data_IF_522846573446
#
_entry.id   IF_522846573446
#
_cell.length_a   1.000
_cell.length_b   1.000
_cell.length_c   1.000
_cell.angle_alpha   90.00
_cell.angle_beta   90.00
_cell.angle_gamma   90.00
#
_symmetry.space_group_name_H-M   'P 1'
#
loop_
_entity.id
_entity.type
_entity.pdbx_description
1 polymer ?
#
# COMPACT_ATOMS: atom_id res chain seq x y z
N UNK A 1 -16.66 4.83 8.11
CA UNK A 1 -15.94 3.83 9.06
C UNK A 1 -14.66 5.19 9.82
N UNK A 2 -14.65 5.18 10.65
CA UNK A 2 -13.57 6.07 11.49
C UNK A 2 -12.48 5.49 11.03
N UNK A 3 -11.63 5.88 10.17
CA UNK A 3 -9.61 5.46 10.68
C UNK A 3 -9.29 5.96 11.53
N UNK A 4 -8.84 4.33 12.36
CA UNK A 4 -7.77 3.98 13.81
C UNK A 4 -7.09 3.84 13.37
N UNK A 5 -5.63 3.47 14.02
CA UNK A 5 -4.33 3.19 13.12
C UNK A 5 -3.76 1.93 12.46
N UNK A 6 -4.97 0.88 12.41
CA UNK A 6 -4.67 0.10 12.08
C UNK A 6 -6.46 -0.59 11.07
N UNK A 7 -7.25 -0.04 10.77
CA UNK A 7 -8.02 0.73 10.34
C UNK A 7 -8.19 1.62 9.19
N UNK A 8 -7.03 1.51 8.42
CA UNK A 8 -6.62 2.68 7.29
C UNK A 8 -7.64 2.73 6.12
N UNK A 9 -8.48 2.16 6.15
CA UNK A 9 -9.67 1.93 5.16
C UNK A 9 -9.06 2.08 3.53
N UNK A 10 -10.02 2.24 2.69
CA UNK A 10 -9.62 2.00 1.52
C UNK A 10 -9.00 3.16 -0.12
N UNK A 11 -9.39 4.42 1.02
CA UNK A 11 -8.11 5.29 0.21
C UNK A 11 -6.92 5.59 0.60
N UNK A 12 -6.22 6.21 0.07
CA UNK A 12 -4.86 6.16 0.73
C UNK A 12 -4.93 7.01 1.81
N UNK A 13 -4.32 7.38 2.88
CA UNK A 13 -3.74 8.62 3.86
C UNK A 13 -3.11 10.05 3.49
N UNK A 14 -3.96 11.13 3.91
CA UNK A 14 -3.18 12.15 3.81
C UNK A 14 -3.59 13.11 2.30
N UNK A 15 -4.61 12.35 1.72
CA UNK A 15 -4.70 13.35 0.43
C UNK A 15 -3.76 13.30 -0.17
N UNK A 16 -2.80 11.97 -0.29
CA UNK A 16 -1.84 11.56 -1.53
C UNK A 16 -2.51 10.55 -2.67
N UNK A 17 -1.79 10.70 -3.67
CA UNK A 17 -2.75 9.75 -5.05
C UNK A 17 -2.49 8.34 -4.58
N UNK A 18 -1.53 7.77 -3.96
CA UNK A 18 -1.45 6.78 -4.05
C UNK A 18 -1.13 6.43 -2.65
N UNK A 19 -1.36 4.90 -2.20
CA UNK A 19 -0.21 4.18 -1.22
C UNK A 19 0.00 2.69 -1.18
N UNK A 20 0.83 2.05 -0.55
CA UNK A 20 0.96 0.65 -0.53
C UNK A 20 0.58 0.71 1.23
N UNK A 21 -0.09 -0.45 1.51
CA UNK A 21 -0.93 -0.60 3.09
C UNK A 21 -0.63 -2.16 2.95
N UNK A 22 0.73 -2.52 4.20
CA UNK A 22 0.45 -3.87 4.55
C UNK A 22 0.17 -3.29 5.71
N UNK A 23 -0.88 -4.78 6.19
CA UNK A 23 -1.19 -4.82 7.49
C UNK A 23 -0.72 -6.51 7.53
N UNK A 24 -0.03 -6.82 8.97
CA UNK A 24 0.25 -7.73 9.48
C UNK A 24 -0.42 -8.14 10.68
N UNK A 25 -1.35 -9.78 10.68
CA UNK A 25 -1.89 -9.85 11.26
C UNK A 25 -0.96 -11.25 12.32
N UNK A 26 -1.06 -11.13 13.37
CA UNK A 26 -0.07 -12.03 14.20
C UNK A 26 -1.33 -12.87 15.00
N UNK A 27 -1.41 -14.43 14.85
CA UNK A 27 -2.15 -15.02 15.72
C UNK A 27 -1.57 -15.70 16.42
N UNK A 28 -1.58 -16.21 17.63
CA UNK A 28 -1.05 -16.89 18.46
C UNK A 28 -1.22 -17.84 19.46
N UNK A 29 -2.80 -18.42 18.85
CA UNK A 29 -3.69 -19.04 19.44
C UNK A 29 -3.45 -20.58 19.85
N UNK A 30 -2.70 -20.87 19.15
CA UNK A 30 -2.36 -22.40 19.50
C UNK A 30 -2.88 -23.22 18.35
N UNK A 31 -3.74 -22.84 17.88
CA UNK A 31 -4.55 -23.29 16.56
C UNK A 31 -3.83 -23.74 15.01
N UNK A 32 -2.31 -23.41 15.09
CA UNK A 32 -1.66 -23.71 14.27
C UNK A 32 -1.11 -24.95 13.84
N UNK A 33 -0.27 -25.01 12.80
CA UNK A 33 0.42 -26.40 12.87
C UNK A 33 1.60 -26.68 13.44
N UNK A 34 1.68 -25.59 14.65
CA UNK A 34 3.02 -25.78 15.35
C UNK A 34 2.42 -24.67 16.55
N UNK A 35 1.98 -25.75 17.55
CA UNK A 35 1.72 -25.16 19.09
C UNK A 35 2.68 -24.00 19.59
N UNK A 36 2.28 -23.10 20.12
CA UNK A 36 3.30 -22.14 20.65
C UNK A 36 4.30 -21.78 19.42
N UNK A 37 4.20 -21.70 18.53
CA UNK A 37 4.47 -20.49 17.39
C UNK A 37 3.38 -19.81 16.99
N UNK A 38 3.28 -18.27 17.01
CA UNK A 38 2.67 -16.90 16.35
C UNK A 38 2.74 -17.56 15.08
N UNK A 39 1.50 -17.20 14.59
CA UNK A 39 1.38 -17.56 12.79
C UNK A 39 1.40 -15.94 12.08
N UNK A 40 1.93 -15.54 11.00
CA UNK A 40 2.30 -13.88 10.54
C UNK A 40 1.38 -13.99 9.44
N UNK A 41 -0.10 -13.21 8.76
CA UNK A 41 -0.42 -13.25 7.83
C UNK A 41 -0.56 -11.74 7.04
N UNK A 42 0.41 -11.86 6.22
CA UNK A 42 0.94 -10.10 5.66
C UNK A 42 -0.13 -10.36 4.62
N UNK A 43 -0.99 -8.72 4.66
CA UNK A 43 -2.22 -8.62 3.64
C UNK A 43 -1.50 -7.46 2.76
N UNK A 44 -1.10 -7.22 1.51
CA UNK A 44 -1.02 -5.97 0.77
C UNK A 44 -1.75 -5.40 0.07
N UNK A 45 -1.91 -3.98 0.18
CA UNK A 45 -3.03 -3.43 -0.83
C UNK A 45 -2.48 -1.93 -0.96
N UNK A 46 -2.65 -1.97 -2.65
CA UNK A 46 -2.62 -0.85 -3.05
C UNK A 46 -3.56 0.41 -3.51
N UNK A 47 -3.66 1.28 -2.68
CA UNK A 47 -4.52 2.57 -2.38
C UNK A 47 -4.18 3.39 -3.61
N UNK A 48 -5.74 3.98 -4.04
CA UNK A 48 -5.08 4.80 -4.68
C UNK A 48 -6.80 5.76 -4.80
N UNK A 49 -6.25 7.23 -4.69
CA UNK A 49 -7.18 8.43 -4.73
C UNK A 49 -6.89 8.80 -5.96
N UNK A 50 -8.11 8.80 -6.87
CA UNK A 50 -8.17 8.79 -8.53
C UNK A 50 -9.58 9.35 -8.65
N UNK A 51 -9.57 10.93 -9.36
CA UNK A 51 -11.00 11.14 -9.54
C UNK A 51 -12.19 11.36 -8.63
N UNK A 52 -11.57 11.59 -7.13
CA UNK A 52 -12.44 12.08 -6.49
C UNK A 52 -12.93 10.38 -5.69
N UNK A 53 -13.14 8.90 -6.08
CA UNK A 53 -12.73 7.72 -6.21
C UNK A 53 -11.30 7.14 -5.65
N UNK A 54 -11.93 6.12 -4.28
CA UNK A 54 -10.87 5.50 -4.06
C UNK A 54 -10.74 4.28 -4.35
N UNK A 55 -9.78 3.45 -4.49
CA UNK A 55 -9.43 2.64 -5.71
C UNK A 55 -8.41 1.54 -4.60
N UNK A 56 -9.12 -0.18 -4.41
CA UNK A 56 -8.32 -0.70 -3.74
C UNK A 56 -7.96 -1.97 -4.60
N UNK A 57 -6.33 -2.27 -4.70
CA UNK A 57 -5.84 -3.21 -5.55
C UNK A 57 -5.11 -4.27 -4.66
N UNK A 58 -5.23 -5.71 -4.74
CA UNK A 58 -4.99 -6.12 -3.85
C UNK A 58 -3.49 -6.58 -4.78
N UNK A 59 -2.06 -6.47 -4.05
CA UNK A 59 -0.83 -6.20 -4.21
C UNK A 59 -0.14 -7.54 -3.65
N UNK A 60 1.13 -7.59 -4.45
CA UNK A 60 2.10 -8.10 -3.76
C UNK A 60 2.94 -7.33 -2.86
N UNK A 61 4.26 -8.03 -2.21
CA UNK A 61 5.27 -7.71 -1.20
C UNK A 61 5.68 -6.20 -1.71
N UNK A 62 6.00 -5.70 -2.84
CA UNK A 62 6.88 -5.00 -3.52
C UNK A 62 5.91 -5.43 -4.78
N UNK A 63 5.46 -4.28 -5.58
CA UNK A 63 5.00 -4.70 -6.59
C UNK A 63 4.52 -3.40 -7.54
N UNK A 64 3.68 -3.66 -8.88
CA UNK A 64 2.96 -3.15 -9.53
C UNK A 64 1.56 -3.79 -9.76
N UNK A 65 0.64 -2.75 -9.77
CA UNK A 65 -0.92 -2.79 -9.76
C UNK A 65 -1.08 -2.12 -10.97
N UNK A 66 -1.67 -2.24 -12.14
CA UNK A 66 -2.78 -2.35 -13.20
C UNK A 66 -4.53 -1.86 -12.44
N UNK A 67 -5.03 -0.55 -12.61
CA UNK A 67 -5.99 -0.52 -12.60
C UNK A 67 -6.46 0.73 -13.64
N UNK A 68 -7.87 0.87 -13.72
CA UNK A 68 -8.71 1.84 -14.50
C UNK A 68 -9.30 2.95 -13.79
N UNK A 69 -9.04 4.42 -13.92
CA UNK A 69 -9.71 5.29 -13.34
C UNK A 69 -9.64 6.50 -13.77
N UNK A 70 -11.60 6.93 -14.16
CA UNK A 70 -11.24 7.95 -15.32
C UNK A 70 -11.61 7.69 -16.81
N UNK A 71 -11.47 6.46 -16.60
CA UNK A 71 -11.47 6.13 -18.07
C UNK A 71 -10.31 6.02 -18.38
N UNK A 72 -9.37 5.62 -17.89
CA UNK A 72 -8.03 6.06 -18.27
C UNK A 72 -7.27 4.97 -17.45
N UNK A 73 -6.63 3.88 -18.12
CA UNK A 73 -5.63 2.65 -18.03
C UNK A 73 -4.33 3.38 -17.21
N UNK A 74 -3.65 2.74 -16.23
CA UNK A 74 -2.71 3.32 -15.03
C UNK A 74 -2.16 1.78 -14.38
N UNK A 75 -0.88 2.21 -13.94
CA UNK A 75 -0.18 1.22 -13.28
C UNK A 75 0.54 2.00 -12.29
N UNK A 76 0.81 1.72 -11.20
CA UNK A 76 1.52 2.12 -10.17
C UNK A 76 2.24 0.88 -10.01
N UNK A 77 3.53 1.35 -9.50
CA UNK A 77 4.57 0.51 -9.19
C UNK A 77 5.27 1.18 -7.60
N UNK A 78 5.20 0.47 -6.70
CA UNK A 78 6.34 0.81 -5.95
C UNK A 78 7.14 -0.47 -5.08
N UNK A 79 8.93 0.14 -4.83
CA UNK A 79 9.57 -0.22 -4.91
C UNK A 79 10.52 0.34 -3.98
N UNK A 80 10.14 -0.74 -2.50
CA UNK A 80 10.24 -0.10 -0.99
C UNK A 80 11.92 -0.63 -0.55
N UNK A 81 12.85 -1.41 -1.30
CA UNK A 81 13.89 -1.68 -1.39
C UNK A 81 14.89 -0.64 -1.52
N UNK A 82 14.56 0.34 -2.67
CA UNK A 82 15.28 1.36 -3.06
C UNK A 82 14.55 2.76 -2.88
N UNK A 83 13.59 2.50 -1.82
CA UNK A 83 12.52 3.94 -1.41
C UNK A 83 11.53 4.69 -2.42
N UNK A 84 11.51 3.69 -3.38
CA UNK A 84 10.73 4.62 -4.59
C UNK A 84 9.74 4.13 -5.39
N UNK A 85 8.61 4.51 -6.01
CA UNK A 85 7.51 4.60 -7.01
C UNK A 85 7.17 5.07 -8.41
N UNK A 86 6.86 4.62 -8.99
CA UNK A 86 6.33 5.36 -10.24
C UNK A 86 4.85 5.04 -10.48
N UNK A 87 4.13 6.13 -11.18
CA UNK A 87 2.42 5.68 -12.05
C UNK A 87 3.00 5.98 -13.34
N UNK A 88 2.31 5.08 -13.62
CA UNK A 88 2.45 5.45 -15.54
C UNK A 88 0.78 5.45 -15.71
N UNK A 89 0.40 6.38 -16.84
CA UNK A 89 -0.67 6.51 -17.52
C UNK A 89 -0.02 6.26 -19.05
N UNK A 90 -1.24 5.25 -19.27
CA UNK A 90 -1.06 4.41 -20.47
C UNK A 90 -1.64 4.97 -21.94
N UNK A 91 -2.58 5.81 -21.48
CA UNK A 91 -3.29 5.70 -22.46
C UNK A 91 -2.58 7.45 -23.08
N UNK A 92 -1.61 8.58 -22.72
CA UNK A 92 -0.92 8.88 -23.22
C UNK A 92 0.87 9.11 -23.09
N UNK A 93 1.00 8.04 -21.75
CA UNK A 93 2.98 7.28 -22.16
C UNK A 93 3.23 8.22 -20.94
N UNK A 94 2.57 8.96 -19.94
CA UNK A 94 3.15 10.05 -18.69
C UNK A 94 3.56 8.64 -17.95
N UNK A 95 4.81 9.21 -17.23
CA UNK A 95 5.39 8.41 -16.23
C UNK A 95 5.61 9.61 -15.39
N UNK A 96 4.96 9.63 -14.23
CA UNK A 96 5.75 10.37 -12.32
C UNK A 96 6.04 9.36 -11.72
N UNK A 97 7.33 9.84 -11.27
CA UNK A 97 8.25 8.78 -10.49
C UNK A 97 8.60 9.61 -8.95
N UNK A 98 8.08 9.01 -8.24
CA UNK A 98 8.48 9.60 -6.55
C UNK A 98 9.36 9.27 -5.61
N UNK A 99 9.88 9.77 -5.00
CA UNK A 99 10.49 8.99 -3.48
C UNK A 99 9.20 8.41 -3.01
N UNK A 100 9.87 7.61 -1.88
CA UNK A 100 8.31 7.31 -0.98
C UNK A 100 8.89 7.15 0.85
N UNK A 101 8.10 7.68 1.75
CA UNK A 101 8.19 7.65 2.96
C UNK A 101 7.58 6.36 3.60
N UNK A 102 7.84 5.15 4.75
CA UNK A 102 6.85 4.51 5.29
C UNK A 102 6.79 5.07 6.29
N UNK A 103 5.45 4.99 7.04
CA UNK A 103 4.76 5.15 8.40
C UNK A 103 4.15 3.91 8.92
N UNK A 104 4.99 3.66 10.01
CA UNK A 104 4.12 2.30 10.76
C UNK A 104 3.39 2.35 12.46
N UNK A 105 2.07 1.72 12.37
CA UNK A 105 2.23 1.37 13.71
C UNK A 105 1.70 0.42 14.34
N UNK A 106 2.26 -0.03 15.33
CA UNK A 106 2.44 -1.12 16.25
C UNK A 106 1.15 -1.00 16.92
N UNK A 107 0.74 -1.81 17.52
CA UNK A 107 -0.21 -2.50 18.61
C UNK A 107 -1.72 -2.07 18.59
N UNK A 108 -2.08 -2.52 17.72
CA UNK A 108 -3.44 -2.28 16.72
C UNK A 108 -4.55 -3.31 17.53
N UNK A 109 -3.79 -4.06 18.16
CA UNK A 109 -4.74 -5.58 18.96
C UNK A 109 -3.40 -6.61 19.34
N UNK A 110 -3.72 -7.71 19.80
CA UNK A 110 -2.40 -8.14 20.38
C UNK A 110 -1.41 -8.79 19.40
N UNK A 111 -0.34 -8.02 18.91
CA UNK A 111 0.99 -8.14 18.01
C UNK A 111 0.81 -7.71 16.35
N UNK A 112 -0.52 -6.96 16.39
CA UNK A 112 -0.89 -6.50 14.74
C UNK A 112 -0.17 -5.35 14.46
N UNK A 113 -0.04 -5.26 13.21
CA UNK A 113 1.27 -3.75 12.86
C UNK A 113 0.61 -3.64 11.47
N UNK A 114 0.41 -2.23 11.32
CA UNK A 114 -0.36 -1.23 9.77
C UNK A 114 1.26 -0.47 9.12
N UNK A 115 1.81 -0.75 8.17
CA UNK A 115 2.72 0.31 7.09
C UNK A 115 2.10 0.79 6.44
N UNK A 116 2.27 1.87 5.69
CA UNK A 116 1.90 2.84 4.73
C UNK A 116 2.84 2.86 4.24
N UNK A 117 3.46 2.92 2.92
CA UNK A 117 4.56 3.67 2.11
C UNK A 117 3.71 4.20 0.78
N UNK A 118 4.01 5.53 1.05
CA UNK A 118 3.06 6.53 0.25
C UNK A 118 4.42 7.73 -0.26
N UNK A 119 4.03 8.47 -1.31
CA UNK A 119 4.92 9.04 -1.85
C UNK A 119 5.34 10.49 -1.05
N UNK A 120 6.57 10.78 -1.47
CA UNK A 120 7.22 12.11 -0.30
C UNK A 120 7.68 13.09 -1.47
N UNK A 121 7.23 12.88 -2.25
CA UNK A 121 7.63 14.19 -2.93
C UNK A 121 8.17 13.36 -4.96
N UNK A 122 7.74 14.38 -5.91
CA UNK A 122 8.10 13.82 -7.33
C UNK A 122 9.58 13.89 -7.27
N UNK A 123 10.37 13.11 -7.94
CA UNK A 123 11.59 12.69 -8.40
C UNK A 123 11.61 12.56 -9.68
N UNK A 124 12.96 12.62 -10.40
CA UNK A 124 13.33 12.17 -11.70
C UNK A 124 13.08 10.56 -11.78
N UNK A 125 13.02 9.84 -13.16
CA UNK A 125 12.54 8.53 -13.13
C UNK A 125 13.89 8.10 -13.19
N UNK A 126 14.48 7.24 -12.57
CA UNK A 126 15.34 6.25 -12.19
C UNK A 126 14.97 4.98 -11.76
N UNK A 127 14.55 4.49 -12.63
CA UNK A 127 13.96 2.59 -12.06
C UNK A 127 15.09 2.03 -12.84
#
# INVERSE_FOLDING_TARGET
MSRSGCYQGTCPDYVLPFDLLLQVLVIDDGSGPYPGVPMFFEHFGGRVNDCGQCIYAQTGRDGCWGFTSCGRPQEICIDRGNARAHRRYYDNGDRKCYSIIGNSWSNCEAYDFTSVFSPNGEVACSW
#
